data_IF_593493007322
#
_entry.id   IF_593493007322
#
_cell.length_a   1.000
_cell.length_b   1.000
_cell.length_c   1.000
_cell.angle_alpha   90.00
_cell.angle_beta   90.00
_cell.angle_gamma   90.00
#
_symmetry.space_group_name_H-M   'P 1'
#
loop_
_entity.id
_entity.type
_entity.pdbx_description
1 polymer ?
#
# COMPACT_ATOMS: atom_id res chain seq x y z
N UNK A 1 -27.09 -7.48 -12.83
CA UNK A 1 -27.00 -7.08 -11.98
C UNK A 1 -28.08 -6.05 -10.96
N UNK A 2 -28.63 -6.27 -9.97
CA UNK A 2 -30.09 -5.53 -9.02
C UNK A 2 -28.99 -4.54 -8.50
N UNK A 3 -29.87 -3.68 -8.61
CA UNK A 3 -29.73 -2.17 -7.55
C UNK A 3 -29.03 -2.46 -6.08
N UNK A 4 -29.21 -3.63 -5.48
CA UNK A 4 -29.05 -3.58 -4.31
C UNK A 4 -27.25 -4.28 -4.42
N UNK A 5 -26.75 -5.32 -5.37
CA UNK A 5 -25.66 -5.66 -5.47
C UNK A 5 -24.75 -4.16 -5.83
N UNK A 6 -25.30 -3.68 -6.65
CA UNK A 6 -24.57 -1.97 -7.28
C UNK A 6 -24.16 -1.34 -5.98
N UNK A 7 -25.38 -1.30 -5.22
CA UNK A 7 -24.91 -0.46 -4.13
C UNK A 7 -24.13 -0.87 -3.23
N UNK A 8 -24.06 -2.31 -2.38
CA UNK A 8 -23.43 -3.16 -1.91
C UNK A 8 -21.64 -2.99 -2.16
N UNK A 9 -21.79 -3.11 -3.35
CA UNK A 9 -20.44 -3.31 -3.87
C UNK A 9 -20.06 -1.68 -4.01
N UNK A 10 -20.69 -0.55 -4.50
CA UNK A 10 -20.13 0.65 -4.18
C UNK A 10 -20.13 1.24 -2.76
N UNK A 11 -20.53 0.92 -2.24
CA UNK A 11 -20.21 1.23 -0.48
C UNK A 11 -19.06 0.65 -0.01
N UNK A 12 -18.82 -0.37 -0.43
CA UNK A 12 -17.58 -1.92 0.08
C UNK A 12 -16.74 -0.96 -0.34
N UNK A 13 -16.57 -0.53 -1.93
CA UNK A 13 -15.41 -0.48 -2.65
C UNK A 13 -14.75 1.40 -1.98
N UNK A 14 -15.70 1.85 -2.03
CA UNK A 14 -15.24 3.63 -1.15
C UNK A 14 -14.82 3.20 0.35
N UNK A 15 -15.59 2.08 1.16
CA UNK A 15 -15.02 1.88 2.50
C UNK A 15 -13.77 1.37 2.48
N UNK A 16 -13.87 0.41 1.58
CA UNK A 16 -12.44 -0.40 2.02
C UNK A 16 -10.85 0.20 1.37
N UNK A 17 -11.57 1.09 -0.10
CA UNK A 17 -10.36 1.49 -0.93
C UNK A 17 -9.20 2.06 -0.05
N UNK A 18 -9.51 3.19 0.64
CA UNK A 18 -8.57 4.07 1.76
C UNK A 18 -8.57 3.52 2.66
N UNK A 19 -9.10 2.44 3.18
CA UNK A 19 -8.25 1.28 4.74
C UNK A 19 -6.76 0.59 3.72
N UNK A 20 -6.86 -0.03 2.79
CA UNK A 20 -6.19 -0.58 1.98
C UNK A 20 -5.27 0.41 1.55
N UNK A 21 -5.73 1.90 1.28
CA UNK A 21 -4.48 2.49 0.95
C UNK A 21 -3.66 2.81 1.58
N UNK A 22 -4.09 2.92 3.35
CA UNK A 22 -3.61 3.15 4.06
C UNK A 22 -2.58 2.35 4.57
N UNK A 23 -3.04 1.40 4.99
CA UNK A 23 -2.25 -0.14 5.55
C UNK A 23 -1.26 -0.41 4.14
N UNK A 24 -0.99 -0.03 2.96
CA UNK A 24 0.10 -0.11 1.76
C UNK A 24 1.34 0.89 2.63
N UNK A 25 0.89 1.76 2.53
CA UNK A 25 1.71 3.54 3.12
C UNK A 25 2.37 2.96 4.43
N UNK A 26 1.31 2.26 5.45
CA UNK A 26 1.88 2.16 6.95
C UNK A 26 2.89 1.12 6.68
N UNK A 27 2.70 -0.20 5.90
CA UNK A 27 3.24 -1.69 5.93
C UNK A 27 4.81 -1.02 5.17
N UNK A 28 5.07 -0.23 4.41
CA UNK A 28 5.78 0.53 3.20
C UNK A 28 6.83 1.33 4.27
N UNK A 29 6.50 1.77 5.08
CA UNK A 29 6.69 3.04 6.16
C UNK A 29 7.35 2.13 7.20
N UNK A 30 6.71 1.13 8.04
CA UNK A 30 7.64 0.26 9.04
C UNK A 30 8.77 -0.43 8.55
N UNK A 31 8.72 -0.69 6.92
CA UNK A 31 9.91 -1.89 6.51
C UNK A 31 11.25 -0.79 6.27
N UNK A 32 10.26 0.33 5.98
CA UNK A 32 11.64 1.51 6.08
C UNK A 32 12.53 2.03 6.72
N UNK A 33 11.59 2.34 7.96
CA UNK A 33 11.76 2.41 9.39
C UNK A 33 13.06 1.26 10.20
N UNK A 34 12.42 -0.07 9.80
CA UNK A 34 13.23 -1.14 10.02
C UNK A 34 14.34 -0.90 9.52
N UNK A 35 14.56 -1.06 8.23
CA UNK A 35 15.92 -1.04 7.80
C UNK A 35 16.95 0.58 8.38
N UNK A 36 16.48 1.35 8.71
CA UNK A 36 16.50 2.96 8.70
C UNK A 36 17.70 2.54 10.54
N UNK A 37 16.80 2.06 11.33
CA UNK A 37 17.19 1.61 12.51
C UNK A 37 18.37 0.56 12.54
N UNK A 38 18.26 -0.26 11.80
CA UNK A 38 19.26 -1.25 11.72
C UNK A 38 20.63 -0.24 11.19
N UNK A 39 20.20 0.59 9.73
CA UNK A 39 21.86 1.53 9.41
C UNK A 39 22.30 2.81 10.16
N UNK A 40 21.22 2.79 11.64
CA UNK A 40 21.62 3.57 12.34
C UNK A 40 22.46 3.36 13.58
N UNK A 41 21.95 2.54 13.78
CA UNK A 41 22.17 1.39 14.68
C UNK A 41 23.40 0.80 14.71
N UNK A 42 23.62 0.31 13.75
CA UNK A 42 24.78 -0.89 13.31
C UNK A 42 25.97 0.48 13.04
N UNK A 43 26.00 1.56 12.21
CA UNK A 43 26.73 2.56 11.72
C UNK A 43 27.31 3.70 13.36
N UNK A 44 26.14 3.73 14.41
CA UNK A 44 27.10 3.99 15.40
C UNK A 44 27.54 3.37 16.81
N UNK A 45 27.25 1.67 16.30
CA UNK A 45 28.22 0.50 16.77
C UNK A 45 29.80 0.42 16.27
N UNK A 46 29.39 0.62 14.36
CA UNK A 46 31.27 0.39 13.84
C UNK A 46 31.69 1.51 14.09
N UNK A 47 31.00 3.14 14.67
CA UNK A 47 31.93 4.31 14.57
C UNK A 47 32.12 4.22 15.87
N UNK A 48 31.67 3.25 16.84
CA UNK A 48 32.23 3.38 18.66
C UNK A 48 33.68 2.20 18.69
N UNK A 49 33.76 1.31 17.30
CA UNK A 49 34.74 0.17 17.51
C UNK A 49 35.89 1.00 16.25
N UNK A 50 35.34 1.62 15.10
CA UNK A 50 36.72 2.61 14.16
C UNK A 50 36.98 3.43 15.01
N UNK A 51 36.85 4.42 16.11
CA UNK A 51 37.23 4.79 16.58
C UNK A 51 38.43 4.19 17.74
N UNK A 52 38.08 3.04 18.78
CA UNK A 52 38.66 2.44 19.06
C UNK A 52 39.95 1.91 18.66
N UNK A 53 39.32 1.22 17.61
CA UNK A 53 40.58 0.53 16.38
C UNK A 53 41.80 1.79 16.14
N UNK A 54 41.08 2.93 16.11
CA UNK A 54 42.17 4.45 15.36
C UNK A 54 42.51 4.86 16.87
N UNK A 55 42.13 4.43 18.10
CA UNK A 55 43.20 5.07 19.45
C UNK A 55 44.05 4.01 19.72
N UNK A 56 43.30 2.10 19.30
CA UNK A 56 44.54 1.35 19.88
C UNK A 56 45.56 1.46 18.30
N UNK A 57 45.49 2.13 17.75
CA UNK A 57 46.75 2.21 16.68
C UNK A 57 47.39 3.45 16.88
N UNK A 58 46.76 4.62 16.94
CA UNK A 58 47.60 5.78 17.67
C UNK A 58 48.38 5.15 18.52
N UNK A 59 47.83 4.63 19.71
CA UNK A 59 48.82 4.12 20.70
C UNK A 59 50.09 3.54 20.56
N UNK A 60 49.83 2.65 19.61
CA UNK A 60 50.88 1.87 18.56
C UNK A 60 52.18 2.56 18.03
N UNK A 61 51.32 3.54 17.36
CA UNK A 61 52.09 4.43 16.15
C UNK A 61 53.20 5.45 17.38
N UNK A 62 52.34 6.42 18.29
CA UNK A 62 53.37 7.06 19.30
C UNK A 62 54.16 5.60 20.29
N UNK A 63 53.63 4.83 20.31
CA UNK A 63 55.24 3.59 20.93
C UNK A 63 55.94 3.64 20.15
N UNK A 64 55.81 2.91 18.76
CA UNK A 64 56.80 2.98 17.95
C UNK A 64 57.65 4.39 17.13
N UNK A 65 57.03 5.10 17.64
CA UNK A 65 57.55 6.48 16.98
C UNK A 65 58.91 6.94 18.87
N UNK A 66 58.07 6.36 19.79
CA UNK A 66 58.79 6.95 21.20
C UNK A 66 60.15 5.72 21.16
N UNK A 67 60.18 4.27 20.65
CA UNK A 67 61.06 3.84 20.77
C UNK A 67 62.18 3.70 19.21
N UNK A 68 61.42 4.20 18.07
CA UNK A 68 62.37 4.71 17.07
C UNK A 68 62.98 6.11 17.83
N UNK A 69 62.66 6.77 18.19
CA UNK A 69 63.30 8.17 18.89
C UNK A 69 64.20 8.00 20.10
N UNK A 70 64.14 6.59 20.74
CA UNK A 70 65.13 6.12 22.24
C UNK A 70 66.43 6.35 21.99
N UNK A 71 67.29 6.48 22.96
CA UNK A 71 68.34 6.44 22.56
C UNK A 71 69.08 4.58 22.88
N UNK A 72 68.18 3.83 23.45
CA UNK A 72 67.81 2.76 23.66
C UNK A 72 68.34 1.89 21.70
N UNK A 73 67.52 2.61 20.95
CA UNK A 73 67.53 2.25 19.39
C UNK A 73 68.60 2.95 18.64
N UNK A 74 68.43 4.41 18.70
CA UNK A 74 69.03 4.81 17.86
C UNK A 74 70.68 4.88 18.17
N UNK A 75 70.87 4.58 19.22
CA UNK A 75 72.64 4.36 19.31
C UNK A 75 72.96 2.73 19.61
N UNK A 76 72.14 2.22 18.83
CA UNK A 76 72.28 0.85 18.49
C UNK A 76 73.60 0.42 17.37
N UNK A 77 74.51 -0.04 17.70
CA UNK A 77 75.62 -0.50 16.46
C UNK A 77 75.60 -2.30 16.70
N UNK A 78 76.06 -2.63 15.08
CA UNK A 78 76.05 -4.41 15.26
C UNK A 78 75.42 -5.06 15.89
N UNK A 79 74.08 -4.80 15.30
CA UNK A 79 72.59 -6.20 15.09
C UNK A 79 73.56 -7.47 14.93
N UNK A 80 72.94 -8.65 15.74
CA UNK A 80 73.30 -10.16 14.74
C UNK A 80 72.82 -10.23 13.78
N UNK A 81 73.85 -10.62 12.79
CA UNK A 81 73.13 -10.64 11.92
C UNK A 81 72.84 -12.59 11.61
N UNK A 82 71.19 -12.25 11.01
CA UNK A 82 71.01 -13.94 10.77
C UNK A 82 70.59 -14.39 9.06
N UNK A 83 71.25 -13.89 8.30
CA UNK A 83 71.02 -14.03 7.03
C UNK A 83 71.93 -15.57 6.72
N UNK A 84 72.89 -16.13 7.51
CA UNK A 84 73.72 -17.27 7.28
C UNK A 84 73.23 -18.17 7.85
N UNK A 85 73.36 -19.83 7.38
CA UNK A 85 72.26 -20.95 7.91
C UNK A 85 73.21 -21.56 9.37
N UNK A 86 74.07 -21.02 9.60
CA UNK A 86 74.73 -21.71 11.03
C UNK A 86 74.04 -20.49 11.93
N UNK A 87 73.04 -19.20 11.77
CA UNK A 87 73.08 -18.04 12.76
C UNK A 87 72.55 -18.65 14.08
N UNK A 88 71.95 -19.58 13.61
CA UNK A 88 71.19 -19.80 15.07
C UNK A 88 72.96 -20.98 16.03
N UNK A 89 73.94 -20.99 15.78
CA UNK A 89 74.69 -21.10 16.34
C UNK A 89 75.73 -20.50 16.88
N UNK A 90 75.47 -19.19 16.70
CA UNK A 90 76.31 -17.79 16.50
C UNK A 90 75.42 -17.81 18.07
N UNK A 91 75.80 -16.77 19.09
CA UNK A 91 75.23 -16.54 20.72
C UNK A 91 74.67 -14.95 19.88
N UNK A 92 73.77 -14.73 20.94
CA UNK A 92 73.37 -12.97 20.73
C UNK A 92 74.53 -12.01 21.73
N UNK A 93 74.95 -11.64 20.86
CA UNK A 93 75.69 -10.39 21.31
C UNK A 93 75.42 -9.83 22.93
N UNK A 94 76.11 -9.37 24.03
CA UNK A 94 76.03 -8.69 24.89
C UNK A 94 75.12 -7.35 25.27
N UNK A 95 75.85 -6.94 24.17
CA UNK A 95 74.70 -5.41 23.76
C UNK A 95 73.56 -5.77 23.45
N UNK A 96 73.29 -6.94 22.45
CA UNK A 96 72.35 -7.57 21.98
C UNK A 96 70.76 -7.61 22.72
N UNK A 97 71.40 -8.55 24.12
CA UNK A 97 70.71 -9.07 24.69
C UNK A 97 70.26 -7.70 25.50
N UNK A 98 71.31 -6.78 26.29
CA UNK A 98 70.71 -5.55 26.84
C UNK A 98 69.63 -4.99 26.12
N UNK A 99 69.68 -4.86 24.45
CA UNK A 99 68.67 -4.27 24.14
C UNK A 99 67.21 -4.55 24.43
N UNK A 100 67.67 -6.69 23.91
CA UNK A 100 66.48 -7.34 24.36
C UNK A 100 65.77 -6.91 25.39
N UNK A 101 66.22 -6.77 26.41
CA UNK A 101 66.00 -6.77 27.80
C UNK A 101 64.78 -5.66 27.99
N UNK A 102 65.66 -4.17 27.46
CA UNK A 102 64.72 -3.01 27.13
C UNK A 102 63.12 -3.63 26.27
N UNK A 103 63.37 -4.28 25.32
CA UNK A 103 62.19 -4.87 24.59
C UNK A 103 61.32 -4.83 24.81
N UNK A 104 61.94 -6.42 25.99
CA UNK A 104 61.26 -7.25 26.71
C UNK A 104 60.60 -6.16 28.01
N UNK A 105 60.98 -5.11 28.69
CA UNK A 105 60.32 -4.42 30.13
C UNK A 105 59.20 -3.64 28.86
N UNK A 106 59.54 -3.23 27.45
CA UNK A 106 58.47 -2.62 27.14
C UNK A 106 56.98 -3.71 26.83
N UNK A 107 57.34 -4.29 25.88
CA UNK A 107 56.56 -6.08 25.56
C UNK A 107 55.60 -6.22 26.93
N UNK A 108 56.34 -6.74 27.78
CA UNK A 108 55.63 -6.54 29.14
C UNK A 108 54.44 -5.87 29.38
N UNK A 109 54.76 -4.44 29.51
CA UNK A 109 53.49 -3.44 29.84
C UNK A 109 53.03 -3.16 28.63
N UNK A 110 52.98 -3.91 27.80
CA UNK A 110 52.19 -4.07 26.77
C UNK A 110 52.05 -5.39 25.93
N UNK A 111 50.53 -5.60 26.53
CA UNK A 111 50.51 -7.50 26.19
C UNK A 111 50.10 -7.50 25.40
N UNK A 112 49.20 -6.48 24.31
CA UNK A 112 48.97 -6.86 22.72
C UNK A 112 49.97 -6.60 21.34
N UNK A 113 51.49 -6.38 22.08
CA UNK A 113 52.70 -6.84 21.23
C UNK A 113 53.14 -8.51 21.20
N UNK A 114 52.86 -8.42 19.68
CA UNK A 114 53.26 -9.66 19.54
C UNK A 114 54.97 -9.85 19.25
N UNK A 115 54.90 -8.94 18.32
CA UNK A 115 56.34 -8.83 18.14
C UNK A 115 56.99 -7.01 17.98
N UNK A 116 58.37 -7.03 18.46
CA UNK A 116 59.08 -6.08 17.97
C UNK A 116 60.40 -6.14 17.11
N UNK A 117 60.80 -5.69 16.36
CA UNK A 117 61.48 -6.42 15.43
C UNK A 117 62.65 -4.93 15.28
N UNK A 118 63.55 -5.32 14.98
CA UNK A 118 64.86 -4.08 14.70
C UNK A 118 65.03 -4.19 13.67
N UNK A 119 65.49 -3.91 12.63
CA UNK A 119 66.48 -4.40 11.22
C UNK A 119 67.01 -2.99 10.50
N UNK A 120 68.52 -3.47 10.39
CA UNK A 120 69.53 -2.55 10.24
C UNK A 120 69.57 -2.83 8.27
N UNK A 121 70.53 -1.64 8.00
CA UNK A 121 70.80 -1.78 6.94
C UNK A 121 72.00 -2.63 5.99
N UNK A 122 72.42 -3.07 7.47
CA UNK A 122 73.99 -4.08 6.94
C UNK A 122 73.11 -5.33 7.29
N UNK A 123 71.72 -5.45 7.49
CA UNK A 123 71.49 -6.73 8.01
C UNK A 123 70.89 -7.10 9.24
N UNK A 124 71.46 -6.85 10.19
CA UNK A 124 71.77 -7.10 11.25
C UNK A 124 70.24 -6.94 11.79
N UNK A 125 69.94 -7.77 12.55
CA UNK A 125 68.22 -7.99 13.00
C UNK A 125 68.53 -8.52 14.59
N UNK A 126 67.31 -7.53 15.32
CA UNK A 126 66.67 -7.86 16.69
C UNK A 126 65.54 -7.87 16.58
N UNK A 127 64.82 -9.31 17.22
CA UNK A 127 63.64 -9.23 17.28
C UNK A 127 62.93 -9.89 18.95
N UNK A 128 62.36 -9.21 19.31
CA UNK A 128 61.49 -9.75 20.57
C UNK A 128 60.07 -10.70 20.56
N UNK A 129 59.42 -11.87 20.95
CA UNK A 129 60.10 -12.22 21.71
C UNK A 129 61.68 -13.08 20.77
N UNK A 130 62.74 -13.23 21.54
CA UNK A 130 63.68 -13.94 20.97
C UNK A 130 63.81 -15.34 20.48
N UNK A 131 64.20 -15.97 19.04
CA UNK A 131 64.36 -17.12 18.30
C UNK A 131 65.72 -17.51 18.26
N UNK A 132 66.13 -17.85 19.07
CA UNK A 132 67.34 -18.82 18.87
C UNK A 132 67.49 -19.66 18.40
N UNK A 133 66.42 -19.73 17.04
CA UNK A 133 67.04 -20.91 15.95
C UNK A 133 66.54 -19.79 14.77
N UNK A 134 66.34 -19.04 14.69
CA UNK A 134 66.31 -18.26 14.07
C UNK A 134 67.46 -18.28 12.79
N UNK A 135 67.72 -18.56 11.88
CA UNK A 135 68.25 -18.10 10.43
C UNK A 135 68.15 -18.04 9.31
N UNK A 136 68.78 -17.94 8.20
CA UNK A 136 68.84 -17.82 6.95
C UNK A 136 67.60 -16.50 6.74
N UNK A 137 67.31 -15.42 7.80
CA UNK A 137 66.76 -14.68 7.62
C UNK A 137 67.22 -13.36 7.54
N UNK A 138 67.03 -12.04 6.34
CA UNK A 138 66.98 -11.09 6.07
C UNK A 138 66.27 -9.99 6.28
N UNK A 139 66.02 -9.15 7.33
CA UNK A 139 65.24 -8.17 7.43
C UNK A 139 64.69 -6.94 6.26
N UNK A 140 65.73 -7.01 5.59
CA UNK A 140 65.76 -6.05 4.73
C UNK A 140 64.78 -6.54 3.52
N UNK A 141 64.50 -7.68 3.19
CA UNK A 141 63.87 -8.37 1.95
C UNK A 141 62.26 -8.12 2.58
N UNK A 142 62.06 -8.42 4.23
CA UNK A 142 60.36 -8.28 4.41
C UNK A 142 59.65 -7.10 4.48
N UNK A 143 58.11 -7.49 4.12
CA UNK A 143 57.44 -6.40 3.55
C UNK A 143 57.44 -5.29 4.79
N UNK A 144 57.49 -5.52 5.81
CA UNK A 144 57.66 -4.50 7.23
C UNK A 144 58.72 -3.54 6.70
N UNK A 145 60.20 -3.87 6.52
CA UNK A 145 61.25 -3.23 6.51
C UNK A 145 60.83 -2.09 4.81
N UNK A 146 60.92 -2.98 3.98
CA UNK A 146 60.27 -2.00 2.89
C UNK A 146 59.49 -1.35 2.92
N UNK A 147 58.21 -1.72 3.50
CA UNK A 147 57.31 -0.61 3.86
C UNK A 147 57.69 0.70 5.30
N UNK A 148 58.40 0.44 5.52
CA UNK A 148 59.11 1.55 6.66
C UNK A 148 59.93 2.67 5.83
N UNK A 149 61.07 1.70 4.88
CA UNK A 149 61.74 2.36 4.35
C UNK A 149 61.61 3.16 3.07
N UNK A 150 60.66 2.71 2.45
CA UNK A 150 59.72 3.40 1.88
C UNK A 150 59.21 5.19 1.65
N UNK A 151 59.11 5.28 3.21
CA UNK A 151 57.97 6.21 4.03
C UNK A 151 58.99 6.88 5.23
N UNK A 152 60.08 7.18 4.50
CA UNK A 152 60.98 7.84 5.51
C UNK A 152 60.79 8.59 6.37
N UNK A 153 61.30 8.46 7.89
CA UNK A 153 60.39 9.63 9.01
C UNK A 153 59.17 9.51 9.12
N UNK A 154 57.75 8.68 8.70
CA UNK A 154 56.96 8.41 8.91
C UNK A 154 56.46 6.99 9.28
N UNK A 155 55.53 7.08 10.08
CA UNK A 155 55.03 6.23 10.75
C UNK A 155 53.96 5.17 9.86
N UNK A 156 53.98 4.52 9.55
CA UNK A 156 53.10 3.48 8.56
C UNK A 156 52.50 2.26 8.94
N UNK A 157 51.22 1.75 8.42
CA UNK A 157 51.09 0.40 8.73
C UNK A 157 51.12 -0.51 7.53
N UNK A 158 51.58 -1.93 7.94
CA UNK A 158 51.89 -2.85 7.18
C UNK A 158 50.57 -3.19 6.81
N UNK A 159 49.70 -3.91 5.28
CA UNK A 159 49.62 -4.72 5.15
C UNK A 159 49.28 -5.96 6.09
N UNK A 160 47.96 -6.63 6.34
CA UNK A 160 48.22 -8.12 7.00
C UNK A 160 49.36 -8.70 6.26
N UNK A 161 50.09 -9.84 7.05
CA UNK A 161 51.41 -10.32 6.43
C UNK A 161 51.17 -11.94 7.02
N UNK A 162 51.15 -13.05 6.78
CA UNK A 162 51.77 -14.04 7.90
C UNK A 162 53.22 -14.55 8.12
N UNK A 163 53.36 -14.53 9.28
CA UNK A 163 54.42 -14.83 10.15
C UNK A 163 54.41 -16.78 10.54
N UNK A 164 55.45 -17.30 9.26
CA UNK A 164 55.60 -18.26 9.32
C UNK A 164 56.59 -19.44 10.48
N UNK A 165 57.05 -18.36 11.24
CA UNK A 165 57.85 -19.17 12.58
C UNK A 165 56.47 -19.79 13.75
N UNK A 166 55.34 -19.01 13.89
CA UNK A 166 54.71 -19.11 15.11
C UNK A 166 53.42 -19.30 14.30
N UNK A 167 53.04 -19.45 12.92
CA UNK A 167 51.88 -19.32 12.44
C UNK A 167 50.40 -18.42 12.76
N UNK A 168 51.37 -17.74 12.40
CA UNK A 168 50.29 -16.30 12.75
C UNK A 168 49.98 -14.99 11.67
N UNK A 169 48.87 -14.55 11.36
CA UNK A 169 48.42 -13.34 10.81
C UNK A 169 48.85 -12.44 11.78
N UNK A 170 49.96 -11.19 10.96
CA UNK A 170 50.50 -10.05 12.13
C UNK A 170 50.14 -8.80 11.21
N UNK A 171 50.05 -7.87 11.87
CA UNK A 171 50.11 -6.43 11.19
C UNK A 171 51.16 -5.75 12.11
N UNK A 172 52.01 -5.39 11.29
CA UNK A 172 53.28 -4.18 11.69
C UNK A 172 52.74 -2.54 11.89
N UNK A 173 52.58 -2.34 12.66
CA UNK A 173 53.17 -0.65 12.45
C UNK A 173 54.71 -0.51 12.47
N UNK A 174 55.44 0.28 11.49
CA UNK A 174 56.46 0.50 11.43
C UNK A 174 56.77 1.68 11.14
N UNK A 175 57.97 2.03 11.67
CA UNK A 175 59.13 3.40 11.72
C UNK A 175 60.52 3.83 10.64
N UNK A 176 61.27 4.03 10.52
CA UNK A 176 62.34 4.16 9.95
C UNK A 176 63.08 4.83 11.42
N UNK A 177 64.81 3.92 11.42
CA UNK A 177 65.75 4.59 12.47
C UNK A 177 66.52 5.20 12.26
N UNK A 178 66.72 6.46 12.46
CA UNK A 178 67.76 7.51 11.54
C UNK A 178 68.41 7.54 12.49
N UNK A 179 69.86 7.74 11.94
CA UNK A 179 71.45 8.26 12.67
C UNK A 179 70.64 10.26 13.31
N UNK A 180 71.47 10.50 13.79
CA UNK A 180 72.40 11.82 13.95
C UNK A 180 71.73 12.92 13.57
N UNK A 181 72.17 12.39 11.50
CA UNK A 181 72.04 13.89 10.30
C UNK A 181 70.87 13.22 10.14
N UNK A 182 69.66 12.70 10.29
CA UNK A 182 68.32 12.61 10.02
C UNK A 182 68.73 11.40 8.90
N UNK A 183 69.64 10.31 8.17
CA UNK A 183 69.77 9.31 7.53
C UNK A 183 69.01 8.27 7.99
N UNK A 184 68.46 7.13 7.02
CA UNK A 184 67.56 5.92 7.83
C UNK A 184 68.95 5.42 8.13
N UNK A 185 69.06 4.38 9.19
CA UNK A 185 69.91 3.61 9.43
C UNK A 185 69.40 2.02 9.16
N UNK A 186 67.98 1.77 9.48
CA UNK A 186 67.23 0.80 9.64
C UNK A 186 65.83 0.95 9.71
N UNK A 187 65.17 0.17 10.04
CA UNK A 187 63.78 0.36 10.22
C UNK A 187 63.25 -0.40 11.89
N UNK A 188 62.12 -0.07 12.24
CA UNK A 188 61.74 -0.74 13.88
C UNK A 188 59.99 -1.29 13.14
N UNK A 189 59.60 -2.28 13.62
CA UNK A 189 58.41 -2.68 13.84
C UNK A 189 57.85 -3.05 15.30
N UNK A 190 56.51 -2.69 14.88
CA UNK A 190 55.62 -3.58 16.41
C UNK A 190 54.77 -4.31 15.56
N UNK A 191 54.26 -5.47 16.07
CA UNK A 191 53.36 -6.63 15.64
C UNK A 191 52.39 -6.65 16.21
N UNK A 192 51.37 -6.71 16.43
CA UNK A 192 49.86 -6.87 17.18
C UNK A 192 49.43 -8.12 16.20
N UNK A 193 48.70 -9.29 17.04
CA UNK A 193 48.39 -10.58 16.15
C UNK A 193 47.25 -10.20 15.69
N UNK A 194 46.29 -10.49 14.89
CA UNK A 194 45.29 -9.99 14.39
C UNK A 194 44.18 -11.02 15.25
N UNK A 195 44.30 -12.02 16.09
CA UNK A 195 43.83 -13.10 16.66
C UNK A 195 43.07 -11.67 17.69
N UNK A 196 43.78 -10.82 17.96
CA UNK A 196 42.99 -10.01 19.63
C UNK A 196 42.12 -9.29 18.41
N UNK A 197 42.36 -8.76 17.31
CA UNK A 197 41.73 -7.92 16.96
C UNK A 197 40.45 -8.56 16.21
N UNK A 198 40.64 -9.42 15.83
CA UNK A 198 39.20 -10.69 15.52
C UNK A 198 38.49 -10.96 16.89
N UNK A 199 39.26 -11.17 17.60
CA UNK A 199 38.58 -11.58 19.38
C UNK A 199 37.72 -9.82 19.55
N UNK A 200 38.23 -9.18 19.43
CA UNK A 200 37.47 -7.78 19.55
C UNK A 200 36.00 -7.54 18.41
N UNK A 201 36.49 -7.94 17.22
CA UNK A 201 35.87 -7.76 16.22
C UNK A 201 34.25 -8.95 16.73
N UNK A 202 34.94 -10.01 16.82
CA UNK A 202 33.72 -11.32 17.23
C UNK A 202 32.58 -11.06 18.63
N UNK A 203 33.32 -9.94 19.10
CA UNK A 203 32.20 -9.53 20.55
C UNK A 203 31.22 -8.61 20.48
N UNK A 204 31.31 -8.26 18.49
CA UNK A 204 30.21 -7.27 18.04
C UNK A 204 29.17 -8.12 17.83
N UNK A 205 27.45 -7.79 18.45
CA UNK A 205 27.05 -8.55 17.84
C UNK A 205 25.49 -7.30 17.19
N UNK A 206 25.07 -7.25 15.84
CA UNK A 206 23.81 -6.80 15.48
C UNK A 206 22.87 -7.13 15.99
N UNK A 207 22.20 -7.09 16.64
CA UNK A 207 20.83 -7.65 17.15
C UNK A 207 21.46 -9.52 17.44
N UNK A 208 20.55 -9.77 16.89
CA UNK A 208 20.71 -11.78 16.83
C UNK A 208 21.71 -12.39 16.14
N UNK A 209 21.85 -12.25 15.28
CA UNK A 209 21.91 -13.01 14.51
C UNK A 209 22.74 -12.08 13.34
N UNK A 210 23.41 -10.85 13.39
CA UNK A 210 24.36 -9.97 12.89
C UNK A 210 25.82 -10.24 13.41
N UNK A 211 26.80 -10.08 12.46
CA UNK A 211 28.09 -9.79 13.02
C UNK A 211 28.83 -9.01 11.82
N UNK A 212 29.93 -8.50 12.23
CA UNK A 212 30.91 -7.55 11.87
C UNK A 212 32.41 -7.98 11.05
N UNK A 213 32.17 -7.86 9.68
CA UNK A 213 33.23 -8.34 9.03
C UNK A 213 34.10 -6.82 8.83
N UNK A 214 35.74 -7.06 9.30
CA UNK A 214 36.37 -5.74 8.56
C UNK A 214 37.44 -6.42 7.59
N UNK A 215 37.56 -5.66 6.73
CA UNK A 215 37.96 -5.75 4.84
C UNK A 215 39.66 -4.75 5.16
N UNK A 216 40.15 -5.07 4.68
CA UNK A 216 40.92 -3.85 3.85
C UNK A 216 41.14 -3.40 2.68
N UNK A 217 41.72 -2.13 2.53
CA UNK A 217 40.84 -1.29 1.15
C UNK A 217 41.48 -1.97 -0.42
N UNK A 218 42.67 -3.38 0.29
CA UNK A 218 42.38 -3.94 -1.16
C UNK A 218 41.31 -5.06 -1.67
N UNK A 219 40.19 -5.12 -0.60
CA UNK A 219 39.46 -5.90 -0.84
C UNK A 219 40.27 -7.83 0.12
N UNK A 220 40.83 -6.87 0.59
CA UNK A 220 41.47 -8.43 1.53
C UNK A 220 40.46 -8.80 2.99
N UNK A 221 39.93 -9.68 3.07
CA UNK A 221 39.15 -10.09 4.56
C UNK A 221 39.90 -9.92 5.60
N UNK A 222 40.28 -9.26 6.69
CA UNK A 222 41.01 -9.34 7.88
C UNK A 222 40.37 -10.50 8.92
N UNK A 223 39.13 -10.10 9.32
CA UNK A 223 38.13 -10.47 10.04
C UNK A 223 36.40 -10.92 9.30
N UNK A 224 36.49 -12.52 9.03
CA UNK A 224 34.98 -12.70 8.90
C UNK A 224 34.70 -13.41 10.18
N UNK A 225 33.86 -13.03 11.29
CA UNK A 225 33.72 -13.62 12.17
C UNK A 225 32.80 -15.34 12.18
N UNK A 226 31.85 -15.60 11.40
CA UNK A 226 30.95 -16.25 10.64
C UNK A 226 31.93 -17.50 10.24
N UNK A 227 32.91 -17.31 9.39
CA UNK A 227 33.69 -18.46 8.68
C UNK A 227 35.23 -17.76 8.46
N UNK A 228 36.14 -18.44 9.74
CA UNK A 228 37.75 -17.89 9.66
C UNK A 228 38.13 -18.47 8.59
N UNK A 229 37.51 -19.44 7.34
CA UNK A 229 38.52 -19.78 6.55
C UNK A 229 38.14 -19.14 5.04
N UNK A 230 37.38 -17.44 5.68
CA UNK A 230 37.29 -16.81 4.60
C UNK A 230 38.68 -15.39 4.73
N UNK A 231 39.11 -15.56 5.97
CA UNK A 231 40.38 -14.82 6.58
C UNK A 231 41.68 -14.50 5.24
N UNK A 232 41.99 -13.74 5.03
CA UNK A 232 43.12 -13.36 3.56
C UNK A 232 43.24 -13.98 2.64
N UNK A 233 41.60 -14.21 2.24
CA UNK A 233 41.18 -14.17 1.17
C UNK A 233 40.36 -12.49 0.29
N UNK A 234 40.30 -12.49 -1.03
CA UNK A 234 40.05 -11.45 -1.21
C UNK A 234 38.25 -11.96 -1.25
N UNK A 235 37.20 -11.09 -0.78
CA UNK A 235 36.14 -11.03 -0.73
C UNK A 235 35.14 -11.20 -2.25
N UNK A 236 35.90 -11.08 -3.04
CA UNK A 236 35.13 -11.08 -4.23
C UNK A 236 35.70 -12.56 -5.08
N UNK A 237 36.55 -13.35 -3.89
CA UNK A 237 36.75 -14.26 -5.16
C UNK A 237 36.16 -15.78 -4.04
N UNK A 238 35.16 -14.99 -2.67
CA UNK A 238 34.78 -16.05 -1.72
C UNK A 238 32.79 -16.58 -2.41
N UNK A 239 32.53 -16.21 -3.32
CA UNK A 239 30.96 -16.32 -4.13
C UNK A 239 30.55 -15.17 -4.99
N UNK A 240 29.23 -15.35 -5.37
CA UNK A 240 28.45 -14.70 -6.46
C UNK A 240 27.91 -13.38 -4.67
N UNK A 241 27.57 -14.09 -3.95
CA UNK A 241 26.93 -12.80 -2.66
C UNK A 241 28.09 -12.24 -2.49
N UNK A 242 28.61 -12.54 -2.28
CA UNK A 242 30.45 -12.08 -2.14
C UNK A 242 30.67 -10.96 -2.99
N UNK A 243 30.41 -11.02 -3.69
CA UNK A 243 31.21 -10.37 -4.98
C UNK A 243 30.16 -9.15 -5.40
N UNK A 244 28.67 -8.93 -4.78
CA UNK A 244 28.11 -8.30 -4.99
C UNK A 244 28.39 -7.08 -3.50
N UNK A 245 28.68 -7.88 -2.73
CA UNK A 245 29.15 -7.33 -1.76
C UNK A 245 30.11 -6.18 -2.13
N UNK A 246 31.56 -7.11 -2.50
CA UNK A 246 32.59 -6.83 -2.81
C UNK A 246 32.48 -4.96 -3.58
N UNK A 247 31.41 -5.03 -4.51
CA UNK A 247 31.10 -4.06 -5.62
C UNK A 247 30.67 -2.44 -5.15
N UNK A 248 29.71 -3.04 -3.98
CA UNK A 248 29.60 -1.68 -3.38
C UNK A 248 29.79 -0.66 -3.04
N UNK A 249 29.31 0.26 -3.31
CA UNK A 249 29.67 1.84 -3.52
C UNK A 249 29.53 2.73 -2.00
N UNK A 250 27.87 2.46 -1.86
CA UNK A 250 26.64 3.34 -1.19
C UNK A 250 27.24 2.48 0.41
N UNK A 251 26.28 2.76 1.55
CA UNK A 251 26.58 2.25 2.59
C UNK A 251 25.49 1.32 2.97
N UNK A 252 25.04 0.44 1.83
CA UNK A 252 23.56 -0.31 2.08
C UNK A 252 23.62 -1.13 1.18
N UNK A 253 23.42 -2.71 1.54
CA UNK A 253 23.19 -3.59 0.42
C UNK A 253 22.35 -4.50 0.58
N UNK A 254 21.65 -5.11 0.06
CA UNK A 254 20.86 -6.52 0.24
C UNK A 254 21.79 -7.57 -0.39
N UNK A 255 22.40 -8.55 0.16
CA UNK A 255 22.95 -9.35 -0.44
C UNK A 255 22.40 -11.03 0.51
N UNK A 256 22.35 -11.99 -0.68
CA UNK A 256 22.35 -13.45 -0.19
C UNK A 256 23.65 -14.07 -0.20
N UNK A 257 23.97 -14.01 1.24
CA UNK A 257 24.72 -15.16 1.60
C UNK A 257 24.38 -16.85 2.16
N UNK A 258 25.37 -17.53 1.46
CA UNK A 258 24.71 -18.90 1.47
C UNK A 258 23.21 -19.62 1.20
N UNK A 259 22.81 -18.47 0.61
CA UNK A 259 21.01 -19.06 0.59
C UNK A 259 20.06 -18.29 1.76
N UNK A 260 20.94 -17.46 2.47
CA UNK A 260 20.34 -16.65 3.42
C UNK A 260 20.22 -15.18 3.01
N UNK A 261 18.77 -14.47 3.14
CA UNK A 261 19.41 -13.15 2.70
C UNK A 261 19.72 -12.24 3.40
N UNK A 262 20.89 -11.46 3.42
CA UNK A 262 21.04 -10.04 4.34
C UNK A 262 21.29 -9.09 4.03
N UNK A 263 21.04 -7.97 5.00
CA UNK A 263 20.78 -6.75 5.13
C UNK A 263 22.43 -5.91 5.26
N UNK A 264 23.23 -5.47 4.60
CA UNK A 264 24.51 -5.14 4.69
C UNK A 264 24.53 -3.13 4.62
N UNK A 265 25.71 -2.84 6.13
CA UNK A 265 25.91 -1.46 6.44
C UNK A 265 27.27 -1.86 5.82
N UNK A 266 27.77 -0.97 5.06
CA UNK A 266 28.82 -0.43 4.92
C UNK A 266 30.04 0.90 5.30
N UNK A 267 30.59 0.69 5.81
CA UNK A 267 31.28 1.93 6.63
C UNK A 267 32.62 1.45 6.29
N UNK A 268 33.35 3.17 5.47
CA UNK A 268 34.43 2.87 5.36
C UNK A 268 35.47 4.25 6.17
N UNK A 269 36.56 3.32 6.99
CA UNK A 269 37.14 4.15 8.00
C UNK A 269 38.60 5.19 7.09
N UNK A 270 38.21 6.35 6.85
CA UNK A 270 39.25 6.81 5.91
C UNK A 270 40.46 6.97 6.55
N UNK A 271 40.53 6.80 8.08
CA UNK A 271 42.08 7.16 8.56
C UNK A 271 42.77 5.48 9.28
N UNK A 272 41.86 4.26 9.07
CA UNK A 272 42.44 3.12 8.81
C UNK A 272 42.34 2.29 7.47
N UNK A 273 42.22 2.95 6.57
CA UNK A 273 42.21 2.68 5.59
C UNK A 273 41.04 0.99 5.50
N UNK A 274 40.24 0.85 5.95
CA UNK A 274 39.16 -0.75 6.27
C UNK A 274 38.02 -0.14 5.83
N UNK A 275 37.73 -1.14 5.72
CA UNK A 275 36.12 -0.93 5.65
C UNK A 275 35.14 -2.22 6.20
N UNK A 276 34.37 -1.68 6.85
CA UNK A 276 33.68 -2.06 7.88
C UNK A 276 32.42 -2.88 7.45
N UNK A 277 31.67 -3.94 7.27
CA UNK A 277 30.45 -4.31 7.08
C UNK A 277 29.95 -5.15 8.14
N UNK A 278 28.41 -4.27 8.64
CA UNK A 278 28.08 -4.97 9.56
C UNK A 278 26.59 -5.66 8.66
N UNK A 279 26.54 -7.20 9.15
CA UNK A 279 25.73 -8.15 8.38
C UNK A 279 24.76 -8.59 9.53
N UNK A 280 23.32 -8.33 9.06
CA UNK A 280 22.33 -9.22 9.64
C UNK A 280 21.17 -9.34 9.19
N UNK A 281 20.68 -11.06 9.83
CA UNK A 281 20.06 -11.63 8.50
C UNK A 281 18.40 -10.68 7.96
N UNK A 282 17.74 -10.67 6.84
CA UNK A 282 16.81 -9.62 6.56
C UNK A 282 15.63 -10.03 7.54
N UNK A 283 15.32 -11.05 7.45
CA UNK A 283 14.09 -11.97 8.41
C UNK A 283 14.54 -11.22 9.90
N UNK A 284 15.05 -11.46 10.59
CA UNK A 284 15.43 -10.55 11.74
C UNK A 284 15.44 -9.09 11.69
N UNK A 285 15.68 -8.19 10.97
CA UNK A 285 15.50 -6.70 11.05
C UNK A 285 13.57 -6.18 10.80
N UNK A 286 13.41 -7.31 9.59
CA UNK A 286 12.23 -7.49 9.15
C UNK A 286 10.71 -8.11 10.38
N UNK A 287 11.56 -8.96 11.36
CA UNK A 287 10.42 -9.77 12.39
C UNK A 287 9.60 -8.80 12.35
N UNK A 288 9.60 -7.71 13.32
CA UNK A 288 8.72 -6.34 13.81
C UNK A 288 7.85 -5.97 12.99
N UNK A 289 8.54 -5.59 11.71
CA UNK A 289 7.26 -5.10 10.40
C UNK A 289 6.35 -6.05 10.20
N UNK A 290 7.13 -7.26 9.91
CA UNK A 290 6.16 -8.46 9.56
C UNK A 290 5.07 -8.60 10.56
N UNK A 291 5.31 -9.09 11.69
CA UNK A 291 4.12 -9.14 12.90
C UNK A 291 3.05 -8.20 13.10
N UNK A 292 4.27 -6.74 13.19
CA UNK A 292 2.97 -5.37 12.79
C UNK A 292 1.81 -5.58 11.49
N UNK A 293 2.20 -5.73 10.27
CA UNK A 293 2.15 -6.24 8.58
C UNK A 293 0.72 -6.91 9.12
N UNK A 294 0.87 -8.27 9.40
CA UNK A 294 0.02 -9.24 9.92
C UNK A 294 -1.19 -8.71 10.77
N UNK A 295 -0.73 -7.90 11.77
CA UNK A 295 -1.89 -7.28 12.95
C UNK A 295 -2.31 -6.05 11.64
N UNK A 296 -1.96 -5.31 11.01
CA UNK A 296 -2.50 -4.27 9.80
C UNK A 296 -4.03 -5.06 9.49
N UNK A 297 -3.17 -6.01 8.51
CA UNK A 297 -3.72 -7.53 7.39
C UNK A 297 -5.51 -7.93 8.35
N UNK A 298 -5.54 -8.00 9.34
CA UNK A 298 -6.24 -8.65 10.39
C UNK A 298 -7.35 -7.37 10.48
N UNK A 299 -6.79 -6.25 10.95
CA UNK A 299 -7.64 -5.32 11.20
C UNK A 299 -8.47 -4.89 9.93
N UNK A 300 -7.42 -4.58 8.59
CA UNK A 300 -8.22 -4.48 7.34
C UNK A 300 -9.16 -5.25 7.08
N UNK A 301 -8.80 -6.62 7.54
CA UNK A 301 -9.79 -7.65 7.28
C UNK A 301 -11.25 -7.44 8.15
N UNK A 302 -10.87 -7.32 9.39
CA UNK A 302 -12.34 -7.04 10.61
C UNK A 302 -12.94 -5.89 9.59
N UNK A 303 -11.92 -4.58 9.30
CA UNK A 303 -13.24 -3.43 8.52
C UNK A 303 -13.75 -3.88 7.34
N UNK A 304 -13.41 -4.51 6.54
CA UNK A 304 -13.81 -5.24 5.01
C UNK A 304 -14.88 -5.58 5.45
N UNK A 305 -15.13 -6.45 6.26
CA UNK A 305 -16.30 -7.28 6.98
C UNK A 305 -17.34 -6.40 7.39
N UNK A 306 -17.13 -5.63 8.51
CA UNK A 306 -17.94 -4.90 9.21
C UNK A 306 -18.40 -3.80 8.12
N UNK A 307 -17.56 -3.47 7.20
CA UNK A 307 -18.36 -2.20 5.96
C UNK A 307 -18.93 -3.15 5.14
N UNK A 308 -19.11 -4.35 4.96
CA UNK A 308 -19.63 -4.82 3.74
C UNK A 308 -20.90 -5.45 4.51
N UNK A 309 -20.79 -5.48 5.40
CA UNK A 309 -22.31 -5.82 6.29
C UNK A 309 -23.26 -4.45 6.51
N UNK A 310 -23.00 -3.19 6.80
CA UNK A 310 -23.22 -2.22 7.01
C UNK A 310 -23.70 -2.05 5.47
N UNK A 311 -22.80 -1.81 4.15
CA UNK A 311 -23.22 -1.73 2.89
C UNK A 311 -23.86 -2.64 2.61
N UNK A 312 -24.38 -3.85 3.04
CA UNK A 312 -25.51 -4.76 2.76
C UNK A 312 -26.63 -4.17 3.54
N UNK A 313 -26.65 -3.85 4.57
CA UNK A 313 -27.48 -3.50 5.37
C UNK A 313 -28.05 -2.09 4.57
N UNK A 314 -27.41 -1.01 4.65
CA UNK A 314 -28.06 -0.34 4.05
C UNK A 314 -28.37 0.10 2.03
N UNK A 315 -28.01 -0.93 1.60
CA UNK A 315 -28.18 -1.32 0.65
C UNK A 315 -29.89 -1.98 0.01
N UNK A 316 -30.20 -2.56 1.75
CA UNK A 316 -31.37 -3.33 2.03
C UNK A 316 -31.77 -2.64 2.17
N UNK A 317 -32.05 -1.39 3.50
CA UNK A 317 -32.84 -0.09 3.50
C UNK A 317 -33.53 0.74 2.22
N UNK A 318 -32.33 1.16 1.27
CA UNK A 318 -32.87 1.57 0.38
C UNK A 318 -33.87 0.56 -0.61
N UNK A 319 -32.95 -0.15 -1.18
CA UNK A 319 -34.03 -0.72 -2.23
C UNK A 319 -35.04 -1.46 -1.86
N UNK A 320 -35.38 -2.11 -0.30
CA UNK A 320 -36.78 -2.61 -0.17
C UNK A 320 -38.42 -1.54 -0.55
N UNK A 321 -37.72 -0.35 -0.25
CA UNK A 321 -39.37 0.40 -0.51
C UNK A 321 -39.44 0.61 -2.29
N UNK A 322 -38.07 1.05 -2.91
CA UNK A 322 -38.39 0.98 -4.31
C UNK A 322 -39.03 -0.24 -4.68
N UNK A 323 -38.31 -1.44 -4.46
CA UNK A 323 -38.91 -2.54 -4.70
C UNK A 323 -40.91 -2.86 -4.50
N UNK A 324 -41.07 -2.34 -3.65
CA UNK A 324 -42.65 -2.24 -3.10
C UNK A 324 -43.10 -1.31 -3.99
N UNK A 325 -42.83 -0.45 -4.25
CA UNK A 325 -43.58 0.93 -4.88
C UNK A 325 -43.70 0.22 -6.94
N UNK A 326 -42.23 -0.04 -7.19
CA UNK A 326 -42.44 -0.96 -8.12
C UNK A 326 -43.17 -2.52 -8.61
N UNK A 327 -43.27 -3.23 -7.53
CA UNK A 327 -44.53 -4.20 -7.58
C UNK A 327 -45.72 -3.83 -7.21
N UNK A 328 -45.95 -2.69 -6.27
CA UNK A 328 -47.41 -2.12 -6.46
C UNK A 328 -47.77 -1.56 -7.73
N UNK A 329 -46.87 -1.24 -8.99
CA UNK A 329 -47.25 -0.96 -9.90
C UNK A 329 -47.36 -2.07 -10.74
N UNK A 330 -46.62 -3.11 -10.72
CA UNK A 330 -46.81 -4.50 -11.54
C UNK A 330 -48.40 -4.66 -10.73
N UNK A 331 -48.14 -5.19 -10.01
CA UNK A 331 -49.54 -5.45 -9.80
C UNK A 331 -50.84 -4.89 -9.95
N UNK A 332 -50.70 -3.44 -10.71
CA UNK A 332 -51.71 -2.82 -10.96
C UNK A 332 -52.01 -3.03 -12.24
N UNK A 333 -51.08 -3.13 -13.35
CA UNK A 333 -50.44 -3.12 -14.53
C UNK A 333 -50.75 -4.80 -14.74
N UNK A 334 -50.75 -5.75 -14.07
CA UNK A 334 -51.04 -6.90 -14.03
C UNK A 334 -52.12 -7.58 -13.64
N UNK A 335 -52.99 -7.37 -12.66
CA UNK A 335 -53.73 -7.70 -11.87
C UNK A 335 -55.03 -7.13 -12.05
N UNK A 336 -55.38 -7.04 -13.13
CA UNK A 336 -56.78 -6.43 -13.68
C UNK A 336 -57.24 -4.87 -12.92
N UNK A 337 -56.43 -3.96 -12.47
CA UNK A 337 -56.50 -3.07 -12.03
C UNK A 337 -57.78 -2.83 -10.66
N UNK A 338 -56.86 -3.36 -9.95
CA UNK A 338 -57.67 -3.54 -8.88
C UNK A 338 -56.33 -2.25 -7.58
N UNK A 339 -57.86 -1.11 -8.26
CA UNK A 339 -57.31 0.50 -7.17
C UNK A 339 -57.74 0.59 -5.81
N UNK A 340 -58.24 -0.65 -5.28
CA UNK A 340 -58.69 -1.19 -3.75
C UNK A 340 -56.83 -0.83 -3.09
N UNK A 341 -55.92 -1.54 -3.65
CA UNK A 341 -54.52 -1.08 -3.41
C UNK A 341 -53.91 0.25 -3.03
N UNK A 342 -53.10 -0.26 -1.72
CA UNK A 342 -52.05 1.06 -1.41
C UNK A 342 -50.91 0.59 -0.99
N UNK A 343 -49.68 1.72 -1.13
CA UNK A 343 -48.49 1.31 -0.47
C UNK A 343 -48.32 1.85 0.57
N UNK A 344 -48.05 1.12 1.44
CA UNK A 344 -47.92 1.59 3.42
C UNK A 344 -46.73 2.61 2.91
N UNK A 345 -46.78 3.62 3.70
CA UNK A 345 -46.07 5.21 3.73
C UNK A 345 -45.19 5.18 5.15
N UNK A 346 -44.13 4.38 4.95
CA UNK A 346 -43.77 4.61 6.09
C UNK A 346 -42.15 5.57 6.58
N UNK A 347 -41.93 6.54 7.13
CA UNK A 347 -40.75 7.28 7.57
C UNK A 347 -41.25 8.75 6.38
N UNK A 348 -40.17 9.12 6.47
CA UNK A 348 -40.48 10.67 5.92
C UNK A 348 -39.44 11.22 4.68
N UNK A 349 -38.42 9.87 4.45
CA UNK A 349 -37.94 10.29 2.96
C UNK A 349 -38.13 10.15 2.32
N UNK A 350 -37.55 10.02 0.66
CA UNK A 350 -37.93 10.14 -0.69
C UNK A 350 -39.05 8.82 -0.93
N UNK A 351 -38.51 7.68 -0.02
CA UNK A 351 -39.69 6.84 -0.84
C UNK A 351 -40.70 6.71 0.14
N UNK A 352 -40.99 7.80 1.08
CA UNK A 352 -42.03 7.71 1.79
C UNK A 352 -42.96 8.81 0.79
N UNK A 353 -42.05 9.74 0.53
CA UNK A 353 -42.52 11.12 -0.49
C UNK A 353 -43.18 9.87 -2.12
N UNK A 354 -42.54 8.87 -2.43
CA UNK A 354 -42.75 8.43 -3.90
C UNK A 354 -43.90 7.28 -3.52
N UNK A 355 -44.07 7.32 -2.28
CA UNK A 355 -44.87 6.08 -1.54
C UNK A 355 -46.21 7.01 -1.77
N UNK A 356 -46.28 8.10 -1.19
CA UNK A 356 -47.59 9.46 -1.12
C UNK A 356 -48.25 9.55 -2.42
N UNK A 357 -47.22 9.72 -3.34
CA UNK A 357 -47.94 10.28 -4.60
C UNK A 357 -48.11 9.33 -5.44
N UNK A 358 -48.33 8.24 -5.45
CA UNK A 358 -48.16 7.08 -6.06
C UNK A 358 -49.77 6.72 -5.01
N UNK A 359 -49.88 6.57 -4.20
CA UNK A 359 -51.27 6.76 -3.08
C UNK A 359 -52.66 7.89 -4.28
N UNK A 360 -51.82 8.95 -4.22
CA UNK A 360 -52.43 10.36 -4.79
C UNK A 360 -52.82 9.91 -6.15
N UNK A 361 -51.94 9.39 -6.66
CA UNK A 361 -52.30 9.06 -8.07
C UNK A 361 -53.54 7.95 -8.32
N UNK A 362 -53.22 6.98 -7.37
CA UNK A 362 -54.44 5.74 -7.25
C UNK A 362 -55.75 6.25 -7.00
N UNK A 363 -55.42 7.24 -6.07
CA UNK A 363 -56.73 7.59 -5.83
C UNK A 363 -57.38 8.92 -6.53
N UNK A 364 -57.01 9.60 -7.73
CA UNK A 364 -57.33 10.35 -8.43
C UNK A 364 -58.25 9.05 -9.93
N UNK A 365 -57.45 8.11 -9.73
CA UNK A 365 -57.86 7.24 -10.36
C UNK A 365 -59.28 6.72 -10.53
N UNK A 366 -59.22 6.09 -8.90
CA UNK A 366 -60.65 5.53 -8.15
C UNK A 366 -61.40 6.66 -8.63
N UNK A 367 -61.42 7.92 -8.11
CA UNK A 367 -62.12 9.01 -8.32
C UNK A 367 -63.16 9.38 -9.55
N UNK A 368 -61.83 8.86 -10.80
CA UNK A 368 -62.10 9.41 -12.15
C UNK A 368 -63.29 8.13 -12.72
N UNK A 369 -62.86 6.67 -11.95
CA UNK A 369 -63.65 5.70 -12.37
C UNK A 369 -64.90 5.67 -11.71
N UNK A 370 -65.04 5.85 -10.21
CA UNK A 370 -66.35 6.37 -10.63
C UNK A 370 -66.94 7.32 -10.91
N UNK A 371 -66.87 8.68 -11.20
CA UNK A 371 -67.55 9.64 -11.89
C UNK A 371 -68.01 8.91 -12.80
N UNK A 372 -67.01 8.00 -13.14
CA UNK A 372 -67.38 7.17 -15.19
C UNK A 372 -68.99 6.36 -14.95
N UNK A 373 -68.64 5.67 -14.07
CA UNK A 373 -69.88 4.58 -13.11
C UNK A 373 -71.10 5.32 -12.85
N UNK A 374 -71.34 6.54 -12.27
CA UNK A 374 -72.26 7.14 -11.72
C UNK A 374 -72.45 8.18 -13.02
N UNK A 375 -71.76 8.95 -13.63
CA UNK A 375 -72.43 8.95 -15.09
C UNK A 375 -73.02 8.39 -16.01
N UNK A 376 -72.05 7.07 -15.90
CA UNK A 376 -73.23 5.80 -16.93
C UNK A 376 -74.57 5.35 -16.39
N UNK A 377 -74.61 5.60 -15.19
CA UNK A 377 -75.99 5.30 -14.73
C UNK A 377 -77.15 6.31 -14.57
N UNK A 378 -76.71 7.45 -14.77
CA UNK A 378 -76.79 8.40 -15.55
C UNK A 378 -77.76 8.62 -16.57
N UNK A 379 -76.71 8.08 -17.53
CA UNK A 379 -76.47 8.21 -18.88
C UNK A 379 -77.95 7.15 -19.29
N UNK A 380 -77.85 5.98 -18.50
CA UNK A 380 -79.07 4.99 -18.36
C UNK A 380 -80.10 4.98 -18.25
N UNK A 381 -80.59 6.08 -16.93
CA UNK A 381 -81.84 7.10 -16.67
C UNK A 381 -82.34 7.53 -17.82
N UNK A 382 -81.59 8.62 -17.98
CA UNK A 382 -82.24 9.30 -19.09
C UNK A 382 -82.41 8.68 -20.64
N UNK A 383 -81.88 7.49 -20.33
CA UNK A 383 -82.47 6.94 -22.21
C UNK A 383 -83.66 6.11 -21.52
N UNK A 384 -83.40 5.29 -20.54
CA UNK A 384 -84.72 4.98 -20.16
C UNK A 384 -86.10 6.08 -19.64
N UNK A 385 -85.75 7.33 -19.30
CA UNK A 385 -86.57 8.24 -19.50
C UNK A 385 -87.31 8.59 -21.19
N UNK A 386 -86.12 8.21 -21.87
CA UNK A 386 -86.26 8.87 -23.04
C UNK A 386 -87.13 7.71 -24.28
N UNK A 387 -86.80 6.58 -23.30
CA UNK A 387 -87.94 5.91 -24.34
C UNK A 387 -89.15 5.53 -23.92
N UNK A 388 -89.05 5.58 -22.37
CA UNK A 388 -90.57 6.53 -22.05
C UNK A 388 -91.68 7.58 -22.70
N UNK A 389 -90.74 8.64 -22.80
CA UNK A 389 -91.50 9.07 -23.80
C UNK A 389 -91.17 9.51 -24.94
N UNK A 390 -90.96 8.48 -25.87
CA UNK A 390 -90.97 7.84 -27.11
C UNK A 390 -92.39 7.05 -27.56
N UNK A 391 -92.69 6.03 -25.81
CA UNK A 391 -93.58 5.11 -26.24
C UNK A 391 -95.04 6.21 -25.54
N UNK A 392 -94.99 7.12 -24.69
CA UNK A 392 -96.60 8.19 -25.14
C UNK A 392 -96.64 8.97 -26.04
N UNK A 393 -95.31 9.61 -26.71
CA UNK A 393 -95.42 10.01 -27.89
C UNK A 393 -96.19 9.15 -29.09
N UNK A 394 -96.03 8.02 -29.04
CA UNK A 394 -96.35 7.03 -30.15
C UNK A 394 -98.28 6.73 -29.79
N UNK A 395 -98.12 6.61 -28.28
CA UNK A 395 -100.07 6.52 -27.44
C UNK A 395 -100.62 8.14 -28.15
N UNK A 396 -99.88 9.25 -27.91
CA UNK A 396 -100.17 10.43 -28.58
C UNK A 396 -100.84 10.39 -30.22
N UNK A 397 -99.82 9.91 -30.59
CA UNK A 397 -99.75 10.06 -32.28
C UNK A 397 -100.82 9.09 -32.62
N UNK A 398 -101.40 8.02 -31.98
CA UNK A 398 -102.40 7.09 -32.21
C UNK A 398 -103.70 7.84 -31.86
N UNK A 399 -103.46 8.63 -30.70
CA UNK A 399 -104.87 8.72 -30.29
C UNK A 399 -105.45 10.41 -31.62
N UNK A 400 -104.26 11.20 -31.58
CA UNK A 400 -104.41 12.15 -32.38
C UNK A 400 -105.03 11.35 -33.72
N UNK A 401 -104.58 10.49 -34.30
CA UNK A 401 -104.99 9.73 -35.64
C UNK A 401 -106.10 9.57 -35.72
N UNK A 402 -106.84 9.19 -34.58
CA UNK A 402 -108.69 8.48 -34.24
C UNK A 402 -109.25 9.68 -33.96
N UNK A 403 -108.51 11.06 -33.48
CA UNK A 403 -109.43 11.73 -33.54
C UNK A 403 -109.21 13.02 -34.92
N UNK A 404 -108.18 12.67 -35.32
CA UNK A 404 -108.36 13.26 -37.40
C UNK A 404 -109.48 12.55 -37.52
N UNK A 405 -109.48 11.21 -37.59
CA UNK A 405 -110.65 10.45 -38.41
C UNK A 405 -112.34 10.91 -37.89
N UNK A 406 -112.40 11.05 -36.45
CA UNK A 406 -113.54 11.42 -36.33
C UNK A 406 -113.77 12.85 -36.77
N UNK A 407 -112.83 13.81 -36.45
CA UNK A 407 -113.32 15.24 -37.28
C UNK A 407 -113.35 14.95 -38.81
N UNK A 408 -112.48 13.99 -39.41
CA UNK A 408 -112.81 13.57 -40.79
C UNK A 408 -114.52 13.15 -41.50
N UNK A 409 -115.02 12.03 -39.75
CA UNK A 409 -116.24 11.67 -40.01
C UNK A 409 -117.01 12.96 -40.13
N UNK A 410 -117.46 13.64 -38.62
CA UNK A 410 -118.13 14.92 -38.55
C UNK A 410 -118.13 15.46 -39.45
N UNK A 411 -116.95 16.14 -40.24
CA UNK A 411 -116.87 16.98 -41.30
C UNK A 411 -117.84 16.58 -42.61
N UNK A 412 -117.96 15.02 -42.84
CA UNK A 412 -118.61 14.20 -43.94
C UNK A 412 -120.01 14.62 -43.22
N UNK A 413 -120.22 14.53 -42.15
CA UNK A 413 -122.08 14.63 -41.60
C UNK A 413 -122.07 15.85 -41.99
N UNK A 414 -121.34 16.86 -41.56
CA UNK A 414 -121.46 18.24 -41.51
C UNK A 414 -121.74 18.78 -42.78
N UNK A 415 -120.89 18.45 -43.56
CA UNK A 415 -121.27 18.54 -45.99
C UNK A 415 -122.62 17.90 -45.89
N UNK A 416 -123.26 16.28 -45.27
CA UNK A 416 -124.13 16.12 -45.91
C UNK A 416 -125.50 16.91 -45.19
N UNK A 417 -125.22 17.73 -43.80
CA UNK A 417 -126.44 18.62 -43.71
C UNK A 417 -126.52 19.77 -43.96
N UNK A 418 -125.48 20.03 -44.32
CA UNK A 418 -125.34 21.89 -45.33
C UNK A 418 -125.61 21.45 -46.63
N UNK A 419 -125.79 20.23 -46.79
CA UNK A 419 -126.24 20.27 -48.72
C UNK A 419 -127.96 20.16 -47.63
N UNK A 420 -128.37 19.43 -47.16
CA UNK A 420 -129.33 19.30 -46.76
C UNK A 420 -130.62 20.02 -46.14
N UNK A 421 -130.05 20.98 -45.34
CA UNK A 421 -130.11 22.36 -45.30
C UNK A 421 -130.04 23.49 -46.40
N UNK A 422 -129.34 23.34 -47.38
CA UNK A 422 -129.49 23.96 -48.52
C UNK A 422 -130.73 23.69 -49.75
N UNK A 423 -130.74 22.26 -49.28
CA UNK A 423 -132.03 21.45 -50.08
C UNK A 423 -133.22 22.21 -49.35
N UNK A 424 -133.41 22.42 -48.21
CA UNK A 424 -134.61 22.75 -47.37
C UNK A 424 -134.98 24.17 -47.54
N UNK A 425 -133.61 25.11 -47.78
CA UNK A 425 -134.06 26.36 -48.05
C UNK A 425 -134.47 27.14 -49.19
N UNK A 426 -133.52 25.82 -50.49
CA UNK A 426 -134.34 25.85 -51.72
C UNK A 426 -135.60 25.53 -52.03
N UNK A 427 -136.22 24.41 -51.32
CA UNK A 427 -137.33 24.15 -51.02
C UNK A 427 -138.52 24.99 -50.71
N UNK A 428 -137.94 25.86 -49.54
CA UNK A 428 -138.70 26.80 -48.84
C UNK A 428 -138.73 28.21 -49.54
N UNK A 429 -137.91 28.14 -50.24
CA UNK A 429 -137.94 29.57 -51.55
C UNK A 429 -138.86 29.10 -52.79
N UNK A 430 -138.93 28.13 -52.66
CA UNK A 430 -139.69 27.56 -53.89
C UNK A 430 -141.41 27.93 -53.47
N UNK A 431 -141.88 27.08 -51.98
CA UNK A 431 -142.86 27.30 -51.70
C UNK A 431 -143.61 28.60 -50.86
N UNK A 432 -142.15 29.76 -51.00
CA UNK A 432 -142.64 30.52 -50.56
C UNK A 432 -142.73 32.04 -52.05
N UNK A 433 -142.53 31.45 -53.15
CA UNK A 433 -142.63 31.73 -54.27
C UNK A 433 -143.75 31.33 -54.74
N UNK A 434 -143.92 30.32 -54.50
CA UNK A 434 -145.62 29.64 -54.67
C UNK A 434 -146.47 29.87 -54.24
N UNK A 435 -146.35 30.67 -52.76
CA UNK A 435 -147.53 30.76 -51.86
C UNK A 435 -147.56 32.51 -51.88
N UNK A 436 -146.46 33.10 -52.66
CA UNK A 436 -146.30 34.60 -53.19
C UNK A 436 -147.31 35.00 -54.22
N UNK A 437 -147.35 33.91 -55.66
CA UNK A 437 -148.26 33.71 -56.99
C UNK A 437 -149.61 33.54 -56.52
N UNK A 438 -149.61 32.53 -55.34
CA UNK A 438 -151.70 32.22 -55.14
C UNK A 438 -151.76 33.54 -54.39
N UNK A 439 -151.01 34.37 -53.42
CA UNK A 439 -151.56 35.68 -52.91
C UNK A 439 -151.98 37.02 -53.86
N UNK A 440 -150.87 36.61 -54.99
CA UNK A 440 -151.23 37.70 -55.92
C UNK A 440 -152.05 37.62 -56.61
N UNK A 441 -152.17 36.02 -56.81
CA UNK A 441 -153.41 35.74 -58.21
C UNK A 441 -155.36 35.96 -57.37
N UNK A 442 -155.07 35.88 -56.31
CA UNK A 442 -155.77 36.23 -55.42
C UNK A 442 -156.44 37.54 -55.06
N UNK A 443 -155.73 38.03 -55.35
CA UNK A 443 -155.83 39.55 -55.24
C UNK A 443 -156.75 39.86 -56.57
N UNK A 444 -155.92 39.67 -57.77
CA UNK A 444 -156.67 39.98 -59.13
C UNK A 444 -157.99 39.74 -58.97
N UNK A 445 -158.44 38.47 -58.15
CA UNK A 445 -159.89 38.42 -58.30
C UNK A 445 -160.73 39.11 -57.35
N UNK A 446 -159.98 40.39 -56.67
CA UNK A 446 -161.23 40.74 -55.80
C UNK A 446 -161.56 41.94 -56.12
N UNK A 447 -160.83 42.56 -57.27
CA UNK A 447 -161.09 43.65 -57.74
C UNK A 447 -161.83 43.75 -59.24
#
# INVERSE_FOLDING_TARGET
MNIKQKLTWGFAAIACVPVVLVAIVVVINLREQAREDFLDSSSREIRQIDNAMNQFFDAIAQNVEYLAKSDLLRNTENLKNYSAADAAQVPLPASNQALLHGLNQFATSHPTTAYLQVGHQDGGYLVWPDDPKLNSYDPRQRPWYKTAMAAPGKIVRTPAYYWAPDDVVLMGTVHTLDNAQGQPLGAIGLDVSLKQLTDLVKQIKLGESGYLMLLESNGNVLVDPRDAAHNFKRLDELGDGYRELASVTGDFAEVELDGVSYMANVWSSEKLGWRFIGLIERSEVMAKATSLTWQIGVIAAVLAVLFAIVGASFAGLIVKPIRSVAGGLEGIAQGEGDLTRSLDVRGNDETALLARWFNQFLGAIRTLVQRIGSASADLQTASDATTRVALDMNDAAVRQREAVELVSTAFNEMVATANEVARSCSQAASSADSGQRQVHDGQLQID
#
